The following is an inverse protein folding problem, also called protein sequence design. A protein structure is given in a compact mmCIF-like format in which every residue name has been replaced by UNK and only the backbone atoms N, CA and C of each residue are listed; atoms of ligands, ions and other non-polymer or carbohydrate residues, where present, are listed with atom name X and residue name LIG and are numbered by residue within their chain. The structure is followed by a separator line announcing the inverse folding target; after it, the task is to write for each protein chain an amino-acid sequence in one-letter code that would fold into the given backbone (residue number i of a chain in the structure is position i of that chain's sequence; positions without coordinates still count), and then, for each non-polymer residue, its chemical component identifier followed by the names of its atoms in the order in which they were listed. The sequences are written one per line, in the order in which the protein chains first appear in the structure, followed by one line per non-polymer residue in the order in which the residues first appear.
data_IF_556218405983
#
_entry.id   IF_556218405983
#
_cell.length_a   1.000
_cell.length_b   1.000
_cell.length_c   1.000
_cell.angle_alpha   90.00
_cell.angle_beta   90.00
_cell.angle_gamma   90.00
#
_symmetry.space_group_name_H-M   'P 1'
#
loop_
_entity.id
_entity.type
_entity.pdbx_description
1 polymer ?
#
# COMPACT_ATOMS: atom_id res chain seq x y z
N UNK A 1 -15.62 -22.84 -26.71
CA UNK A 1 -15.55 -21.48 -26.30
C UNK A 1 -15.36 -21.23 -24.59
N UNK A 2 -13.70 -21.26 -24.60
CA UNK A 2 -13.85 -21.61 -23.28
C UNK A 2 -12.30 -21.11 -22.64
N UNK A 3 -12.92 -19.87 -21.35
CA UNK A 3 -12.38 -19.64 -20.71
C UNK A 3 -12.62 -20.23 -19.50
N UNK A 4 -11.25 -20.86 -18.85
CA UNK A 4 -11.11 -21.46 -17.91
C UNK A 4 -10.47 -21.44 -16.54
N UNK A 5 -9.49 -20.46 -16.32
CA UNK A 5 -8.68 -21.06 -15.13
C UNK A 5 -8.61 -19.09 -14.90
N UNK A 6 -8.28 -18.76 -13.91
CA UNK A 6 -8.27 -17.65 -12.51
C UNK A 6 -7.21 -17.72 -11.74
N UNK A 7 -6.22 -16.59 -11.87
CA UNK A 7 -4.96 -16.71 -10.93
C UNK A 7 -5.64 -15.46 -10.05
N UNK A 8 -5.56 -15.31 -8.44
CA UNK A 8 -6.27 -14.48 -7.74
C UNK A 8 -4.47 -14.48 -6.66
N UNK A 9 -3.56 -13.38 -6.86
CA UNK A 9 -2.81 -12.99 -5.53
C UNK A 9 -3.64 -11.81 -4.48
N UNK A 10 -3.29 -11.97 -3.48
CA UNK A 10 -3.69 -11.23 -2.41
C UNK A 10 -5.45 -11.13 -2.51
N UNK A 11 -6.47 -11.68 -1.86
CA UNK A 11 -7.48 -11.41 -1.28
C UNK A 11 -7.46 -10.95 -0.30
N UNK A 12 -8.05 -9.44 -0.52
CA UNK A 12 -9.38 -8.98 0.47
C UNK A 12 -10.27 -9.45 0.70
N UNK A 13 -10.90 -9.86 1.90
CA UNK A 13 -12.14 -10.35 2.52
C UNK A 13 -13.73 -9.88 1.23
N UNK A 14 -13.33 -9.44 0.14
CA UNK A 14 -13.98 -9.52 -1.32
C UNK A 14 -13.86 -10.66 -1.63
N UNK A 15 -13.10 -11.99 -1.25
CA UNK A 15 -12.84 -13.35 -2.19
C UNK A 15 -14.11 -14.05 -2.62
N UNK A 16 -15.83 -13.47 -2.18
CA UNK A 16 -16.48 -14.22 -2.69
C UNK A 16 -17.25 -13.66 -3.97
N UNK A 17 -16.84 -12.78 -4.33
CA UNK A 17 -17.55 -12.01 -5.36
C UNK A 17 -16.11 -12.72 -6.77
N UNK A 18 -15.10 -12.91 -6.61
CA UNK A 18 -14.84 -12.93 -7.60
C UNK A 18 -14.56 -14.58 -8.03
N UNK A 19 -14.87 -15.51 -7.16
CA UNK A 19 -14.83 -17.02 -7.58
C UNK A 19 -16.41 -16.93 -8.05
N UNK A 20 -16.94 -16.09 -7.62
CA UNK A 20 -18.76 -16.32 -8.33
C UNK A 20 -18.46 -15.79 -10.06
N UNK A 21 -17.93 -14.55 -10.13
CA UNK A 21 -18.00 -14.32 -11.51
C UNK A 21 -16.75 -14.58 -11.77
N UNK A 22 -15.74 -15.37 -11.89
CA UNK A 22 -14.74 -16.49 -12.59
C UNK A 22 -15.81 -17.79 -13.00
N UNK A 23 -16.90 -18.57 -11.87
CA UNK A 23 -17.49 -19.27 -12.47
C UNK A 23 -18.96 -18.84 -13.63
N UNK A 24 -19.55 -17.62 -12.99
CA UNK A 24 -20.51 -17.25 -13.83
C UNK A 24 -19.51 -16.90 -15.77
N UNK A 25 -18.57 -16.61 -15.56
CA UNK A 25 -18.03 -16.03 -16.58
C UNK A 25 -17.11 -17.02 -17.08
N UNK A 26 -18.13 -18.83 -16.97
CA UNK A 26 -17.50 -20.39 -17.32
C UNK A 26 -16.33 -20.56 -16.97
N UNK A 27 -15.77 -19.99 -16.04
CA UNK A 27 -14.51 -20.61 -15.42
C UNK A 27 -14.29 -22.14 -15.01
N UNK A 28 -13.17 -22.97 -15.40
CA UNK A 28 -13.60 -24.54 -14.88
C UNK A 28 -12.85 -24.63 -13.90
N UNK A 29 -11.87 -23.75 -13.28
CA UNK A 29 -11.57 -23.96 -12.00
C UNK A 29 -10.55 -22.32 -11.96
N UNK A 30 -10.33 -22.64 -10.40
CA UNK A 30 -9.48 -21.31 -10.01
C UNK A 30 -8.23 -21.73 -9.41
N UNK A 31 -7.21 -21.36 -9.53
CA UNK A 31 -5.54 -21.33 -8.82
C UNK A 31 -5.02 -20.65 -8.29
N UNK A 32 -4.63 -20.47 -7.24
CA UNK A 32 -4.80 -19.07 -6.47
C UNK A 32 -3.34 -19.01 -5.94
N UNK A 33 -2.69 -18.15 -6.09
CA UNK A 33 -1.17 -17.70 -5.86
C UNK A 33 -0.83 -16.98 -5.03
N UNK A 34 -0.31 -16.87 -4.13
CA UNK A 34 0.36 -15.94 -3.25
C UNK A 34 1.53 -16.56 -2.51
N UNK A 35 1.77 -15.35 -1.00
CA UNK A 35 2.84 -15.72 -0.26
C UNK A 35 2.76 -15.12 0.83
N UNK A 36 3.20 -15.04 1.92
CA UNK A 36 3.29 -14.85 3.29
C UNK A 36 4.87 -14.59 3.15
N UNK A 37 5.23 -13.22 4.05
CA UNK A 37 6.21 -12.33 4.36
C UNK A 37 7.23 -12.81 2.99
N UNK A 38 8.63 -12.94 3.62
CA UNK A 38 10.08 -12.85 2.99
C UNK A 38 10.76 -14.13 3.30
N UNK A 39 10.36 -15.56 3.09
CA UNK A 39 11.19 -16.58 3.13
C UNK A 39 12.64 -16.31 2.38
N UNK A 40 12.87 -15.83 1.53
CA UNK A 40 14.00 -15.63 0.68
C UNK A 40 15.02 -17.01 -0.20
N UNK A 41 13.47 -17.68 -1.29
CA UNK A 41 13.57 -18.73 -1.48
C UNK A 41 13.98 -20.23 -0.53
N UNK A 42 13.37 -20.09 0.81
CA UNK A 42 13.25 -21.20 1.43
C UNK A 42 12.20 -21.65 1.60
N UNK A 43 11.88 -22.56 1.75
CA UNK A 43 10.76 -23.26 2.30
C UNK A 43 11.08 -22.84 3.85
N UNK A 44 9.77 -22.70 4.75
CA UNK A 44 9.72 -22.42 5.89
C UNK A 44 7.99 -22.20 6.55
N UNK A 45 8.00 -23.23 7.34
CA UNK A 45 6.81 -24.08 8.04
C UNK A 45 5.83 -23.17 8.18
N UNK A 46 6.74 -21.77 9.09
CA UNK A 46 5.78 -20.86 9.77
C UNK A 46 4.90 -19.53 8.68
N UNK A 47 5.64 -20.04 7.58
CA UNK A 47 4.92 -18.96 6.46
C UNK A 47 4.27 -20.10 5.20
N UNK A 48 4.37 -20.79 5.22
CA UNK A 48 2.80 -21.87 4.76
C UNK A 48 1.24 -21.25 4.52
N UNK A 49 1.20 -20.90 3.28
CA UNK A 49 -0.40 -20.60 3.07
C UNK A 49 -1.38 -21.61 3.30
N UNK A 50 -0.86 -23.04 3.74
CA UNK A 50 -1.56 -23.84 4.36
C UNK A 50 -2.48 -23.37 6.05
N UNK A 51 -1.76 -22.12 6.46
CA UNK A 51 -2.58 -21.67 7.23
C UNK A 51 -3.58 -21.04 7.00
N UNK A 52 -3.57 -20.40 6.25
CA UNK A 52 -4.89 -19.69 5.47
C UNK A 52 -6.00 -20.19 4.76
N UNK A 53 -5.90 -21.08 4.78
CA UNK A 53 -6.29 -22.51 3.87
C UNK A 53 -8.02 -22.15 5.05
N UNK A 54 -7.83 -22.63 6.07
CA UNK A 54 -9.60 -22.67 6.86
C UNK A 54 -10.08 -21.24 7.06
N UNK A 55 -9.29 -20.42 7.17
CA UNK A 55 -9.55 -18.80 6.74
C UNK A 55 -10.29 -18.48 5.31
N UNK A 56 -9.65 -18.87 4.13
CA UNK A 56 -10.22 -18.84 3.17
C UNK A 56 -11.41 -19.75 2.71
N UNK A 57 -11.56 -21.04 2.49
CA UNK A 57 -12.26 -21.75 2.95
C UNK A 57 -13.92 -21.15 3.53
N UNK A 58 -13.62 -20.17 4.97
CA UNK A 58 -14.98 -20.13 5.02
C UNK A 58 -15.21 -18.77 4.41
N UNK A 59 -14.06 -18.20 3.90
CA UNK A 59 -14.69 -17.06 3.37
C UNK A 59 -15.34 -16.85 1.85
N UNK A 60 -14.83 -18.01 1.48
CA UNK A 60 -14.88 -18.22 0.08
C UNK A 60 -16.43 -19.16 0.30
N UNK A 61 -16.76 -20.16 1.29
CA UNK A 61 -18.04 -21.04 1.01
C UNK A 61 -17.67 -22.07 0.26
N UNK A 62 -16.86 -22.45 -0.03
CA UNK A 62 -16.14 -23.61 -0.89
C UNK A 62 -14.86 -24.29 -0.07
N UNK A 63 -14.84 -25.60 -0.34
CA UNK A 63 -13.72 -26.72 -0.16
C UNK A 63 -12.37 -26.05 -1.17
N UNK A 64 -11.62 -25.90 -0.62
CA UNK A 64 -10.01 -25.14 -1.54
C UNK A 64 -9.13 -26.65 -1.39
N UNK A 65 -8.53 -26.88 -2.83
CA UNK A 65 -7.46 -28.38 -2.89
C UNK A 65 -6.48 -27.03 -2.15
N UNK A 66 -5.87 -27.53 -1.06
CA UNK A 66 -4.62 -27.08 -1.14
C UNK A 66 -3.13 -27.90 -1.59
N UNK A 67 -2.16 -27.28 -2.99
CA UNK A 67 -1.30 -27.96 -3.06
C UNK A 67 -0.12 -27.72 -2.66
N UNK A 68 0.83 -28.99 -1.94
CA UNK A 68 2.12 -28.55 -1.18
C UNK A 68 3.14 -27.59 -2.19
N UNK A 69 3.33 -27.52 -3.29
CA UNK A 69 3.90 -26.59 -4.10
C UNK A 69 3.54 -25.56 -5.34
N UNK A 70 4.18 -24.54 -5.58
CA UNK A 70 3.57 -24.04 -6.61
C UNK A 70 4.09 -24.06 -8.17
N UNK A 71 5.05 -25.39 -8.46
CA UNK A 71 5.33 -26.03 -9.39
C UNK A 71 5.79 -27.25 -9.51
N UNK A 72 5.95 -28.21 -10.61
CA UNK A 72 6.29 -29.25 -10.72
C UNK A 72 5.63 -30.33 -11.30
N UNK A 73 5.35 -31.36 -12.08
CA UNK A 73 4.44 -32.30 -12.98
C UNK A 73 3.17 -32.48 -12.15
N UNK A 74 3.79 -32.89 -10.63
CA UNK A 74 2.31 -33.46 -10.00
C UNK A 74 1.34 -32.70 -9.73
N UNK A 75 2.05 -31.19 -9.13
CA UNK A 75 1.31 -29.84 -9.02
C UNK A 75 0.44 -30.06 -10.24
N UNK A 76 1.11 -29.67 -11.58
CA UNK A 76 0.48 -29.39 -12.92
C UNK A 76 -0.38 -30.23 -13.34
N UNK A 77 -0.27 -31.58 -13.09
CA UNK A 77 -1.25 -32.63 -13.52
C UNK A 77 -2.75 -32.40 -12.71
N UNK A 78 -2.67 -31.90 -11.51
CA UNK A 78 -3.78 -31.79 -10.66
C UNK A 78 -4.71 -30.20 -10.97
N UNK A 79 -3.91 -29.45 -11.64
CA UNK A 79 -4.12 -28.13 -12.19
C UNK A 79 -4.96 -28.41 -13.66
N UNK A 80 -4.42 -29.40 -14.26
CA UNK A 80 -4.36 -29.55 -15.89
C UNK A 80 -6.18 -29.57 -16.38
N UNK A 81 -7.13 -30.65 -15.28
CA UNK A 81 -8.17 -30.97 -15.73
C UNK A 81 -8.87 -31.78 -14.64
N UNK A 82 -8.92 -30.01 -13.63
CA UNK A 82 -9.77 -30.27 -12.47
C UNK A 82 -11.55 -30.77 -12.63
N UNK A 83 -12.15 -31.03 -11.76
CA UNK A 83 -13.68 -30.99 -12.12
C UNK A 83 -14.22 -29.77 -12.02
N UNK A 84 -15.29 -29.41 -12.69
CA UNK A 84 -15.78 -27.91 -12.65
C UNK A 84 -16.08 -27.40 -11.08
N UNK A 85 -15.77 -26.01 -11.21
CA UNK A 85 -16.09 -25.23 -9.91
C UNK A 85 -15.18 -25.64 -9.07
N UNK A 86 -14.09 -26.30 -9.35
CA UNK A 86 -12.32 -26.71 -8.36
C UNK A 86 -11.47 -25.30 -7.94
N UNK A 87 -11.28 -25.22 -6.91
CA UNK A 87 -10.38 -23.84 -6.55
C UNK A 87 -9.49 -24.68 -5.70
N UNK A 88 -8.25 -24.02 -6.47
CA UNK A 88 -6.71 -24.65 -5.94
C UNK A 88 -5.92 -23.53 -4.90
N UNK A 89 -5.22 -23.66 -4.24
CA UNK A 89 -4.52 -22.78 -3.39
C UNK A 89 -3.26 -23.44 -3.34
N UNK A 90 -2.13 -23.30 -4.01
CA UNK A 90 -0.74 -23.09 -4.22
C UNK A 90 0.27 -23.03 -2.94
N UNK A 91 0.97 -23.43 -2.86
CA UNK A 91 2.08 -22.97 -1.38
C UNK A 91 2.69 -22.07 -2.07
N UNK A 92 3.06 -20.83 -1.19
CA UNK A 92 3.99 -19.65 -1.40
C UNK A 92 5.18 -19.83 -2.31
N UNK A 93 5.00 -19.03 -3.53
CA UNK A 93 5.90 -18.84 -4.68
C UNK A 93 6.97 -18.16 -4.12
N UNK A 94 7.08 -17.48 -2.68
CA UNK A 94 8.36 -16.80 -2.35
C UNK A 94 9.40 -18.12 -1.91
N UNK A 95 8.48 -19.17 -1.67
CA UNK A 95 9.47 -20.08 -1.21
C UNK A 95 10.35 -20.81 -2.50
N UNK A 96 10.16 -20.52 -3.67
CA UNK A 96 11.18 -20.41 -4.63
C UNK A 96 11.74 -19.08 -5.16
N UNK A 97 13.57 -19.20 -4.76
CA UNK A 97 14.21 -17.80 -5.34
C UNK A 97 13.86 -17.30 -6.37
N UNK A 98 13.68 -18.25 -7.51
CA UNK A 98 12.86 -17.53 -8.75
C UNK A 98 11.88 -16.39 -8.73
N UNK A 99 10.99 -16.31 -7.83
CA UNK A 99 10.04 -15.26 -7.79
C UNK A 99 10.74 -14.48 -7.22
N UNK A 100 11.16 -14.09 -6.48
CA UNK A 100 12.15 -12.59 -6.43
C UNK A 100 13.46 -12.14 -7.01
N UNK A 101 13.78 -13.42 -7.98
CA UNK A 101 15.11 -13.13 -8.77
C UNK A 101 16.57 -13.53 -8.09
N UNK A 102 15.91 -13.98 -6.71
CA UNK A 102 17.74 -14.05 -5.63
C UNK A 102 18.27 -15.04 -6.53
N UNK A 103 19.41 -15.00 -6.83
CA UNK A 103 20.46 -15.56 -7.56
C UNK A 103 20.41 -16.30 -8.64
N UNK A 104 19.28 -16.72 -9.66
CA UNK A 104 18.65 -17.79 -10.56
C UNK A 104 19.48 -17.08 -11.58
N UNK A 105 19.16 -17.72 -12.29
CA UNK A 105 19.69 -17.27 -13.87
C UNK A 105 18.18 -17.27 -14.87
N UNK A 106 18.25 -16.61 -15.89
CA UNK A 106 17.13 -16.40 -16.70
C UNK A 106 16.70 -17.49 -17.21
N UNK A 107 17.77 -18.45 -17.32
CA UNK A 107 16.53 -19.65 -17.37
C UNK A 107 15.74 -20.52 -16.72
N UNK A 108 16.37 -20.30 -15.55
CA UNK A 108 15.71 -21.01 -14.30
C UNK A 108 14.35 -20.11 -13.98
N UNK A 109 14.29 -18.66 -14.00
CA UNK A 109 13.43 -17.81 -14.23
C UNK A 109 12.31 -18.21 -15.11
N UNK A 110 12.13 -18.23 -16.25
CA UNK A 110 11.85 -18.50 -17.72
C UNK A 110 10.92 -20.18 -17.30
N UNK A 111 11.75 -21.06 -16.97
CA UNK A 111 11.39 -22.11 -15.93
C UNK A 111 10.42 -22.19 -14.97
N UNK A 112 10.39 -21.28 -14.27
CA UNK A 112 9.45 -21.03 -13.51
C UNK A 112 8.57 -20.29 -13.83
N UNK A 113 8.81 -19.54 -14.54
CA UNK A 113 7.50 -18.30 -15.21
C UNK A 113 6.45 -19.78 -15.79
N UNK A 114 6.83 -20.43 -16.89
CA UNK A 114 6.44 -21.38 -17.41
C UNK A 114 5.49 -22.80 -16.55
N UNK A 115 5.81 -23.29 -15.51
CA UNK A 115 5.43 -23.73 -14.72
C UNK A 115 4.49 -23.54 -14.30
N UNK A 116 4.50 -22.10 -13.66
CA UNK A 116 3.32 -21.10 -12.98
C UNK A 116 2.39 -21.30 -13.87
N UNK A 117 2.78 -20.62 -15.34
CA UNK A 117 1.63 -20.43 -16.35
C UNK A 117 0.93 -22.21 -16.62
N UNK A 118 1.51 -22.77 -16.71
CA UNK A 118 0.59 -24.07 -16.80
C UNK A 118 -0.58 -24.09 -16.17
N UNK A 119 -0.73 -24.33 -14.96
CA UNK A 119 -1.77 -23.62 -14.33
C UNK A 119 -2.99 -23.05 -14.68
N UNK A 120 -2.84 -21.93 -15.69
CA UNK A 120 -4.00 -20.51 -15.93
C UNK A 120 -3.86 -21.13 -17.75
N UNK A 121 -4.88 -20.30 -18.31
CA UNK A 121 -5.40 -20.13 -19.52
C UNK A 121 -5.53 -17.98 -19.41
N UNK A 122 -6.00 -18.01 -17.70
CA UNK A 122 -5.85 -16.45 -17.84
C UNK A 122 -5.11 -16.06 -16.88
N UNK A 123 -4.33 -15.17 -16.60
CA UNK A 123 -3.91 -14.44 -15.82
C UNK A 123 -4.42 -12.98 -14.96
N UNK A 124 -5.24 -13.13 -13.94
CA UNK A 124 -5.72 -11.93 -13.54
C UNK A 124 -4.71 -11.71 -12.00
N UNK A 125 -4.51 -10.05 -12.09
CA UNK A 125 -4.21 -10.32 -10.92
C UNK A 125 -4.65 -9.35 -9.86
N UNK A 126 -4.98 -9.77 -8.81
CA UNK A 126 -5.49 -8.84 -7.64
C UNK A 126 -5.00 -8.41 -6.37
N UNK A 127 -3.63 -8.07 -6.82
CA UNK A 127 -2.51 -7.85 -5.52
C UNK A 127 -2.30 -6.86 -6.19
N UNK A 128 -2.68 -5.82 -5.42
CA UNK A 128 -2.32 -4.03 -5.79
C UNK A 128 -1.30 -3.90 -5.14
N UNK A 129 -1.11 -4.52 -3.82
CA UNK A 129 -0.14 -4.05 -2.70
C UNK A 129 1.41 -4.76 -3.00
N UNK A 130 1.34 -5.66 -4.09
CA UNK A 130 2.54 -5.92 -4.16
C UNK A 130 3.02 -5.89 -5.67
N UNK A 131 1.91 -5.19 -6.64
CA UNK A 131 2.26 -4.92 -8.17
C UNK A 131 3.08 -3.73 -8.16
N UNK A 132 4.01 -2.95 -7.47
CA UNK A 132 5.34 -2.42 -7.45
C UNK A 132 6.36 -3.13 -7.42
N UNK A 133 6.52 -4.36 -7.93
CA UNK A 133 7.82 -5.12 -7.61
C UNK A 133 7.59 -5.94 -9.02
N UNK A 134 8.80 -6.53 -9.90
CA UNK A 134 9.04 -6.78 -10.68
C UNK A 134 8.96 -8.19 -10.72
N UNK A 135 8.18 -9.37 -9.88
CA UNK A 135 8.29 -10.44 -9.20
C UNK A 135 7.60 -11.34 -10.13
N UNK A 136 7.88 -12.62 -10.59
CA UNK A 136 7.72 -13.65 -11.49
C UNK A 136 5.98 -13.78 -12.06
N UNK A 137 5.73 -14.05 -10.93
CA UNK A 137 4.01 -14.18 -10.66
C UNK A 137 3.07 -12.63 -10.75
N UNK A 138 3.62 -11.89 -10.93
CA UNK A 138 3.24 -10.26 -11.22
C UNK A 138 3.07 -9.88 -12.83
N UNK A 139 4.41 -10.11 -13.17
CA UNK A 139 4.77 -9.92 -14.70
C UNK A 139 3.88 -10.49 -15.88
N UNK A 140 2.72 -11.57 -15.07
CA UNK A 140 1.29 -11.31 -16.04
C UNK A 140 1.74 -13.52 -16.71
N UNK A 141 3.01 -13.93 -16.61
CA UNK A 141 3.32 -15.05 -16.63
C UNK A 141 2.76 -15.29 -18.16
N UNK A 142 3.58 -14.63 -18.86
CA UNK A 142 3.28 -14.47 -20.37
C UNK A 142 2.09 -14.38 -21.25
N UNK A 143 1.09 -14.48 -20.17
CA UNK A 143 0.09 -15.25 -20.94
C UNK A 143 -0.39 -14.01 -21.82
N UNK A 144 -1.48 -14.58 -22.62
CA UNK A 144 -2.16 -13.98 -23.80
C UNK A 144 -3.52 -13.06 -23.20
N UNK A 145 -3.68 -13.56 -22.87
CA UNK A 145 -5.27 -12.83 -21.52
C UNK A 145 -4.80 -12.34 -20.19
N UNK A 146 -4.68 -11.45 -19.81
CA UNK A 146 -4.42 -10.65 -18.84
C UNK A 146 -5.34 -9.67 -18.20
N UNK A 147 -5.98 -9.90 -16.93
CA UNK A 147 -7.06 -8.76 -16.48
C UNK A 147 -6.27 -8.30 -14.92
N UNK A 148 -7.08 -7.02 -14.82
CA UNK A 148 -7.17 -6.85 -13.42
C UNK A 148 -8.34 -7.07 -12.67
N UNK A 149 -8.17 -8.28 -11.40
CA UNK A 149 -8.98 -8.27 -10.37
C UNK A 149 -9.94 -7.45 -10.36
N UNK A 150 -10.78 -7.54 -8.86
CA UNK A 150 -12.53 -6.89 -8.29
C UNK A 150 -10.97 -5.52 -7.78
N UNK A 151 -10.51 -6.23 -6.51
CA UNK A 151 -9.45 -5.13 -6.00
C UNK A 151 -8.86 -4.31 -6.95
N UNK A 152 -8.12 -4.98 -7.62
CA UNK A 152 -7.10 -3.90 -8.52
C UNK A 152 -7.51 -3.47 -9.17
N UNK A 153 -8.61 -3.58 -9.77
CA UNK A 153 -9.59 -2.71 -10.74
C UNK A 153 -9.65 -1.46 -9.59
N UNK A 154 -10.19 -1.56 -8.37
CA UNK A 154 -11.46 -0.74 -7.67
C UNK A 154 -9.69 0.33 -7.18
N UNK A 155 -8.71 -0.76 -6.81
CA UNK A 155 -7.33 0.21 -6.84
C UNK A 155 -7.02 1.35 -8.24
N UNK A 156 -7.08 0.70 -8.99
CA UNK A 156 -6.95 1.51 -10.26
C UNK A 156 -7.93 2.72 -10.83
N UNK A 157 -9.04 2.15 -10.19
CA UNK A 157 -10.23 2.85 -10.41
C UNK A 157 -10.40 4.50 -9.39
N UNK A 158 -10.04 4.41 -8.61
CA UNK A 158 -9.27 5.35 -7.40
C UNK A 158 -8.37 5.97 -7.65
N UNK A 159 -7.13 5.65 -8.08
CA UNK A 159 -6.39 6.07 -8.87
C UNK A 159 -5.99 7.01 -10.10
N UNK A 160 -6.59 6.35 -10.77
CA UNK A 160 -6.96 7.14 -12.03
C UNK A 160 -7.92 8.62 -11.70
N UNK A 161 -8.88 8.38 -10.77
CA UNK A 161 -9.60 9.76 -10.81
C UNK A 161 -8.91 10.91 -10.15
N UNK A 162 -7.99 10.22 -9.13
CA UNK A 162 -6.84 11.24 -8.21
C UNK A 162 -5.54 11.86 -9.12
N UNK A 163 -5.51 10.91 -10.12
CA UNK A 163 -4.54 11.55 -11.15
C UNK A 163 -4.46 12.23 -12.51
N UNK A 164 -6.08 11.35 -13.24
CA UNK A 164 -6.55 11.97 -14.53
C UNK A 164 -7.60 13.30 -14.18
N UNK A 165 -8.11 12.81 -13.64
CA UNK A 165 -8.99 14.11 -13.44
C UNK A 165 -9.64 14.59 -11.97
N UNK A 166 -8.56 14.82 -11.37
CA UNK A 166 -8.66 14.91 -9.80
C UNK A 166 -9.81 16.18 -9.81
N UNK A 167 -11.02 15.92 -8.30
CA UNK A 167 -11.93 16.87 -8.29
C UNK A 167 -11.16 18.40 -7.40
N UNK A 168 -11.44 19.88 -8.03
CA UNK A 168 -10.32 20.46 -6.90
C UNK A 168 -11.43 21.45 -6.10
N UNK A 169 -10.74 21.95 -5.21
CA UNK A 169 -9.45 21.28 -5.01
C UNK A 169 -8.85 20.80 -4.38
N UNK A 170 -7.90 19.59 -5.08
CA UNK A 170 -6.98 18.74 -5.06
C UNK A 170 -6.33 19.01 -3.53
N UNK A 171 -6.58 18.01 -2.70
CA UNK A 171 -5.63 18.21 -1.31
C UNK A 171 -4.88 17.04 -1.30
N UNK A 172 -3.65 17.04 -1.08
CA UNK A 172 -2.23 15.93 -0.28
C UNK A 172 -2.29 16.46 1.06
N UNK A 173 -2.47 15.10 1.73
CA UNK A 173 -1.92 15.89 3.64
C UNK A 173 -0.93 14.43 3.42
N UNK A 174 0.14 14.76 3.87
CA UNK A 174 1.79 14.45 3.99
C UNK A 174 2.29 14.78 5.61
N UNK A 175 2.33 13.41 6.24
CA UNK A 175 3.04 13.29 7.78
C UNK A 175 3.45 11.71 8.16
N UNK A 176 4.01 11.84 9.12
CA UNK A 176 4.51 10.55 9.70
C UNK A 176 5.54 11.50 10.78
N UNK A 177 6.30 10.03 11.49
CA UNK A 177 7.52 10.31 12.29
C UNK A 177 8.44 10.46 11.51
N UNK A 178 8.87 10.06 10.14
CA UNK A 178 9.91 9.76 9.73
C UNK A 178 10.06 10.60 8.25
N UNK A 179 10.68 11.69 8.63
CA UNK A 179 9.99 12.73 7.80
C UNK A 179 10.79 12.43 6.14
N UNK A 180 11.63 11.99 6.19
CA UNK A 180 12.85 12.01 5.22
C UNK A 180 12.57 11.30 3.75
N UNK A 181 11.48 9.97 3.93
CA UNK A 181 11.33 9.15 2.52
C UNK A 181 10.16 9.85 2.45
N UNK A 182 9.27 10.50 3.10
CA UNK A 182 8.01 11.78 2.11
C UNK A 182 8.27 12.88 1.87
N UNK A 183 9.35 13.38 1.77
CA UNK A 183 10.14 14.90 1.60
C UNK A 183 10.22 14.29 0.27
N UNK A 184 11.05 12.84 -0.35
CA UNK A 184 11.34 12.72 -1.33
C UNK A 184 10.00 12.63 -2.26
N UNK A 185 8.86 12.43 -1.84
CA UNK A 185 7.64 12.07 -2.61
C UNK A 185 7.09 13.84 -3.22
N UNK A 186 7.07 14.41 -2.08
CA UNK A 186 6.67 15.76 -2.03
C UNK A 186 6.75 16.61 -3.62
N UNK A 187 8.30 16.70 -4.52
CA UNK A 187 8.23 16.89 -5.74
C UNK A 187 7.27 16.53 -6.94
N UNK A 188 7.01 15.50 -6.59
CA UNK A 188 5.81 14.81 -7.70
C UNK A 188 4.34 15.09 -7.21
N UNK A 189 4.43 15.78 -5.84
CA UNK A 189 2.93 15.79 -5.67
C UNK A 189 2.90 17.13 -6.04
N UNK A 190 3.33 17.93 -5.78
CA UNK A 190 3.23 19.81 -6.14
C UNK A 190 2.87 19.44 -7.39
N UNK A 191 3.66 18.75 -8.46
CA UNK A 191 3.23 18.63 -9.80
C UNK A 191 1.48 18.77 -10.00
N UNK A 192 0.57 17.79 -9.15
CA UNK A 192 -0.46 17.17 -9.18
C UNK A 192 -1.51 17.99 -8.55
N UNK A 193 -1.18 17.99 -7.15
CA UNK A 193 -2.77 18.73 -6.02
C UNK A 193 -2.31 20.77 -6.76
N UNK A 194 -3.32 21.15 -5.69
CA UNK A 194 -3.74 22.36 -5.21
C UNK A 194 -2.99 22.46 -4.27
N UNK A 195 -3.40 21.91 -3.25
CA UNK A 195 -2.81 22.47 -1.55
C UNK A 195 -2.45 20.93 -1.33
N UNK A 196 -0.50 21.12 -0.13
CA UNK A 196 -0.55 20.25 0.66
C UNK A 196 -0.34 20.64 2.09
N UNK A 197 -1.16 19.72 2.41
CA UNK A 197 -1.13 19.92 4.44
C UNK A 197 -0.28 18.90 4.63
N UNK A 198 0.98 19.29 5.31
CA UNK A 198 2.29 18.95 6.21
C UNK A 198 1.94 18.56 7.70
N UNK A 199 1.70 17.85 8.11
CA UNK A 199 1.78 17.33 9.19
C UNK A 199 2.87 16.15 9.96
N UNK A 200 2.84 15.85 11.79
CA UNK A 200 3.53 14.97 12.35
C UNK A 200 4.53 15.79 12.44
N UNK A 201 6.24 14.63 12.40
CA UNK A 201 7.62 14.79 12.69
C UNK A 201 8.15 15.58 11.38
N UNK A 202 7.55 15.64 10.01
CA UNK A 202 7.93 16.51 8.75
C UNK A 202 7.63 17.63 9.30
N UNK A 203 6.33 18.25 9.84
CA UNK A 203 6.26 19.54 10.22
C UNK A 203 7.39 20.69 10.68
N UNK A 204 7.78 19.38 11.77
CA UNK A 204 8.91 20.44 12.36
C UNK A 204 10.01 20.88 11.69
N UNK A 205 10.66 20.00 10.12
CA UNK A 205 11.19 20.32 9.60
C UNK A 205 11.11 21.70 9.07
N UNK A 206 9.65 21.58 8.53
CA UNK A 206 9.00 22.46 7.66
C UNK A 206 8.85 23.98 8.74
N UNK A 207 8.37 24.05 9.43
CA UNK A 207 8.49 25.52 10.51
C UNK A 207 9.97 25.46 11.26
N UNK A 208 10.64 24.63 11.43
CA UNK A 208 11.93 25.35 11.36
C UNK A 208 12.64 25.98 10.25
N UNK A 209 12.82 25.34 9.34
CA UNK A 209 12.98 26.24 7.99
C UNK A 209 12.71 27.10 7.67
N UNK A 210 11.49 27.31 7.85
CA UNK A 210 10.68 28.62 7.04
C UNK A 210 10.52 29.67 8.67
N UNK A 211 10.32 29.60 9.82
CA UNK A 211 9.87 30.13 10.59
C UNK A 211 11.39 30.25 11.59
N UNK A 212 12.05 29.94 11.58
CA UNK A 212 13.19 29.42 12.31
C UNK A 212 13.09 28.84 13.80
N UNK A 213 11.64 28.09 14.05
CA UNK A 213 10.68 27.95 14.89
C UNK A 213 11.89 27.35 15.66
N UNK A 214 12.25 27.27 16.87
CA UNK A 214 12.99 26.35 17.45
C UNK A 214 12.09 24.88 18.16
N UNK A 215 12.66 23.92 18.15
CA UNK A 215 12.37 22.51 18.06
C UNK A 215 12.68 21.47 18.84
N UNK A 216 13.17 21.89 20.08
CA UNK A 216 13.72 21.67 21.25
C UNK A 216 14.47 20.08 20.81
N UNK A 217 14.10 18.66 21.26
CA UNK A 217 14.28 17.14 21.55
C UNK A 217 14.11 16.69 20.18
N UNK A 218 13.01 17.37 19.11
CA UNK A 218 12.12 16.86 18.32
C UNK A 218 13.41 16.49 17.18
N UNK A 219 13.02 14.85 16.60
CA UNK A 219 13.62 14.52 15.73
C UNK A 219 13.71 15.43 14.37
N UNK A 220 14.65 15.50 14.04
CA UNK A 220 15.12 16.44 12.94
C UNK A 220 16.02 15.76 11.90
N UNK A 221 15.81 15.90 10.97
CA UNK A 221 16.59 15.48 9.56
C UNK A 221 17.37 16.76 8.68
N UNK A 222 18.67 17.06 8.92
CA UNK A 222 18.96 18.03 8.23
C UNK A 222 19.03 17.71 6.86
N UNK A 223 19.08 16.25 6.40
CA UNK A 223 19.71 16.61 5.42
C UNK A 223 18.27 16.62 4.22
N UNK A 224 17.23 16.10 5.12
CA UNK A 224 15.96 16.62 4.41
C UNK A 224 15.63 17.71 4.62
N UNK A 225 16.22 18.54 5.52
CA UNK A 225 15.49 20.40 5.36
C UNK A 225 16.03 21.27 4.39
N UNK A 226 17.43 20.68 3.75
CA UNK A 226 18.35 21.49 2.45
C UNK A 226 17.05 21.13 1.25
N UNK A 227 15.99 20.11 1.67
CA UNK A 227 15.00 20.31 0.33
C UNK A 227 14.05 21.28 0.59
N UNK A 228 13.78 21.58 1.78
CA UNK A 228 12.39 22.58 2.00
C UNK A 228 12.53 23.77 1.17
N UNK A 229 13.54 24.85 0.84
CA UNK A 229 13.34 25.61 0.04
C UNK A 229 13.04 25.63 -1.61
N UNK A 230 13.68 24.63 -2.04
CA UNK A 230 13.01 24.24 -3.45
C UNK A 230 11.90 23.95 -3.13
N UNK A 231 11.24 23.03 -2.57
CA UNK A 231 10.12 22.87 -2.36
C UNK A 231 9.15 23.69 -2.39
N UNK A 232 9.41 24.78 -1.58
CA UNK A 232 8.53 25.80 -1.88
C UNK A 232 8.10 26.45 -2.79
N UNK A 233 9.80 27.12 -3.32
CA UNK A 233 9.83 27.86 -4.61
C UNK A 233 8.96 27.22 -5.74
N UNK A 234 9.25 25.73 -5.65
CA UNK A 234 8.66 24.81 -7.02
C UNK A 234 6.88 25.06 -6.59
N UNK A 235 6.75 25.00 -5.38
CA UNK A 235 5.16 25.57 -5.18
C UNK A 235 5.08 26.62 -5.31
N UNK A 236 5.47 27.24 -5.43
CA UNK A 236 5.22 28.88 -5.01
C UNK A 236 4.93 29.02 -7.03
N UNK A 237 6.00 28.32 -7.85
CA UNK A 237 6.13 28.29 -9.18
C UNK A 237 4.58 27.60 -9.72
N UNK A 238 4.58 26.64 -9.22
CA UNK A 238 3.00 26.00 -9.53
C UNK A 238 1.53 26.45 -8.78
N UNK A 239 1.65 27.68 -8.25
CA UNK A 239 0.41 27.94 -7.13
C UNK A 239 0.05 27.09 -6.46
N UNK A 240 0.35 26.08 -5.90
CA UNK A 240 0.40 25.01 -4.84
C UNK A 240 0.68 25.28 -3.16
N UNK A 241 -0.35 25.43 -2.79
CA UNK A 241 -0.28 26.49 -1.50
C UNK A 241 0.22 25.02 -0.18
N UNK A 242 0.74 25.56 0.60
CA UNK A 242 1.28 24.44 2.02
C UNK A 242 0.62 25.03 3.29
N UNK A 243 -0.11 24.50 3.81
CA UNK A 243 -0.24 24.07 5.12
C UNK A 243 0.20 23.78 5.93
N UNK A 244 1.11 24.46 6.90
CA UNK A 244 2.20 23.95 8.19
C UNK A 244 0.84 23.99 9.69
N UNK A 245 0.86 23.05 10.57
CA UNK A 245 0.16 23.71 11.60
C UNK A 245 0.46 24.91 12.74
N UNK A 246 -0.08 25.52 13.02
CA UNK A 246 -0.24 26.69 14.00
C UNK A 246 0.07 26.70 14.93
N UNK A 247 -0.08 25.34 15.76
CA UNK A 247 -0.02 25.04 16.97
C UNK A 247 0.48 23.88 17.29
N UNK A 248 1.35 23.28 18.19
CA UNK A 248 2.00 22.19 18.75
C UNK A 248 1.84 21.13 19.92
N UNK A 249 1.37 19.87 20.05
CA UNK A 249 1.54 19.56 21.27
C UNK A 249 2.74 19.11 21.58
N UNK A 250 3.46 19.59 22.41
CA UNK A 250 4.80 19.09 22.70
C UNK A 250 4.90 18.10 24.51
N UNK A 251 5.71 16.96 24.63
CA UNK A 251 5.76 16.50 25.99
C UNK A 251 7.56 16.36 25.93
N UNK A 252 8.14 16.10 26.99
CA UNK A 252 9.32 15.86 27.67
C UNK A 252 9.33 14.15 27.42
N UNK A 253 8.70 13.29 27.43
CA UNK A 253 9.73 11.79 26.83
C UNK A 253 8.04 11.71 26.04
N UNK A 254 8.89 10.15 25.24
CA UNK A 254 7.37 9.66 24.60
C UNK A 254 6.69 8.58 25.29
N UNK A 255 5.89 8.70 26.13
CA UNK A 255 5.00 8.12 26.74
C UNK A 255 3.31 8.20 26.34
N UNK A 256 2.79 7.35 27.05
CA UNK A 256 0.78 7.88 26.83
C UNK A 256 0.83 8.27 28.10
N UNK A 257 1.43 8.40 29.16
CA UNK A 257 1.22 9.36 30.05
C UNK A 257 2.04 10.67 30.74
N UNK A 258 3.01 10.71 29.48
CA UNK A 258 3.71 11.91 29.37
C UNK A 258 2.75 13.23 29.30
N UNK A 259 3.56 13.77 30.51
CA UNK A 259 2.80 15.35 30.60
C UNK A 259 3.19 16.41 28.86
N UNK A 260 2.14 16.68 28.94
CA UNK A 260 1.50 17.20 27.39
C UNK A 260 1.30 19.03 27.59
N UNK A 261 1.83 19.44 26.36
CA UNK A 261 0.97 21.42 26.94
C UNK A 261 1.20 21.47 24.91
N UNK A 262 -0.08 22.32 25.19
CA UNK A 262 0.01 23.12 23.55
C UNK A 262 0.72 24.50 23.65
N UNK A 263 1.43 24.58 22.17
CA UNK A 263 2.16 25.85 22.08
C UNK A 263 1.89 26.22 20.72
N UNK A 264 1.72 27.50 20.72
CA UNK A 264 1.86 28.60 19.20
C UNK A 264 3.45 28.16 18.56
N UNK A 265 3.06 28.14 17.24
CA UNK A 265 4.46 28.01 16.67
C UNK A 265 5.65 29.35 16.72
N UNK A 266 5.10 30.25 17.38
CA UNK A 266 5.41 31.50 17.29
C UNK A 266 6.21 31.52 18.65
N UNK A 267 5.64 30.48 19.62
CA UNK A 267 6.53 29.99 21.35
C UNK A 267 7.82 29.29 20.54
N UNK A 268 7.34 28.45 20.21
CA UNK A 268 8.39 26.97 19.46
C UNK A 268 8.05 26.13 20.74
N UNK A 269 9.39 25.26 20.15
CA UNK A 269 9.25 23.69 21.17
C UNK A 269 10.73 23.80 21.83
N UNK A 270 9.97 24.12 23.65
CA UNK A 270 11.84 24.63 24.54
C UNK A 270 12.55 23.50 24.50
N UNK A 271 13.38 23.70 24.71
CA UNK A 271 14.98 22.86 25.29
C UNK A 271 14.26 21.78 26.13
N UNK A 272 14.56 20.20 25.82
CA UNK A 272 13.67 18.97 27.08
C UNK A 272 12.59 18.92 26.84
N UNK A 273 11.81 19.76 25.20
CA UNK A 273 10.60 19.11 25.51
C UNK A 273 10.58 18.25 23.20
N UNK A 274 9.79 18.18 23.24
CA UNK A 274 9.50 17.45 21.66
C UNK A 274 8.33 17.48 21.20
N UNK A 275 8.25 17.60 20.03
CA UNK A 275 6.84 17.64 19.42
C UNK A 275 6.24 15.88 19.29
N UNK A 276 5.23 16.16 20.07
CA UNK A 276 4.58 14.68 19.56
C UNK A 276 3.56 14.55 18.10
N UNK A 277 4.07 13.23 17.97
CA UNK A 277 2.67 13.19 16.58
C UNK A 277 2.00 12.32 17.15
N UNK A 278 0.66 12.47 17.53
CA UNK A 278 -0.17 11.73 17.89
C UNK A 278 -0.16 10.42 16.78
N UNK A 279 -0.61 9.40 16.97
CA UNK A 279 -0.57 8.02 16.45
C UNK A 279 -1.67 7.71 16.17
N UNK A 280 -2.40 6.89 15.07
CA UNK A 280 -3.14 6.83 14.78
C UNK A 280 -4.19 5.72 15.46
N UNK A 281 -3.54 5.63 16.82
CA UNK A 281 -3.86 4.58 17.82
C UNK A 281 -4.93 5.17 18.89
N UNK A 282 -4.57 6.59 18.90
CA UNK A 282 -5.61 7.12 19.83
C UNK A 282 -7.01 7.28 19.79
N UNK A 283 -7.77 6.95 21.06
CA UNK A 283 -9.07 6.58 20.83
C UNK A 283 -9.88 7.82 20.70
N UNK A 284 -9.02 8.81 21.08
CA UNK A 284 -9.96 10.63 20.69
C UNK A 284 -9.93 11.14 19.60
N UNK A 285 -8.95 10.39 18.35
CA UNK A 285 -9.62 10.69 17.25
C UNK A 285 -10.29 9.90 16.59
N UNK A 286 -11.44 8.99 16.67
CA UNK A 286 -11.92 7.69 16.53
C UNK A 286 -13.51 8.59 16.42
N UNK A 287 -13.62 9.66 17.82
CA UNK A 287 -14.46 10.35 18.00
C UNK A 287 -15.17 11.75 17.73
N UNK A 288 -14.04 12.06 16.63
CA UNK A 288 -14.12 13.21 15.87
C UNK A 288 -14.86 13.45 14.41
N UNK A 289 -14.64 12.04 14.04
CA UNK A 289 -14.72 11.57 12.51
C UNK A 289 -16.11 11.45 12.62
N UNK A 290 -17.05 11.25 13.08
CA UNK A 290 -18.15 11.09 12.97
C UNK A 290 -19.38 12.62 13.15
N UNK A 291 -18.57 13.51 14.30
CA UNK A 291 -19.10 14.85 14.48
C UNK A 291 -19.10 16.14 13.53
N UNK A 292 -19.14 15.75 12.13
CA UNK A 292 -19.14 16.62 11.48
C UNK A 292 -19.32 16.96 10.29
N UNK A 293 -21.00 17.18 10.24
CA UNK A 293 -22.03 17.09 9.38
C UNK A 293 -22.71 18.63 9.52
N UNK A 294 -21.38 19.57 9.47
CA UNK A 294 -22.95 20.43 8.88
C UNK A 294 -21.65 21.94 8.43
N UNK A 295 -22.16 22.86 7.60
CA UNK A 295 -22.23 23.65 6.85
C UNK A 295 -20.88 25.04 7.54
N UNK A 296 -20.37 25.22 6.17
CA UNK A 296 -19.82 26.62 5.65
C UNK A 296 -18.49 27.12 6.74
N UNK A 297 -17.28 25.98 6.03
CA UNK A 297 -16.01 26.76 6.16
C UNK A 297 -16.42 28.44 5.30
N UNK A 298 -16.37 29.67 6.32
CA UNK A 298 -15.88 30.68 6.24
C UNK A 298 -14.24 30.91 6.52
N UNK A 299 -13.86 31.50 5.36
CA UNK A 299 -12.46 31.59 5.14
C UNK A 299 -11.97 32.97 5.32
N UNK A 300 -10.75 32.61 6.57
CA UNK A 300 -9.65 33.12 6.69
C UNK A 300 -9.19 33.64 5.46
N UNK A 301 -8.71 34.86 5.58
CA UNK A 301 -8.39 35.17 4.56
C UNK A 301 -6.30 34.79 4.72
N UNK A 302 -5.91 34.40 3.90
CA UNK A 302 -4.41 34.07 4.45
C UNK A 302 -3.80 34.09 2.86
N UNK A 303 -3.28 35.32 2.84
CA UNK A 303 -2.33 35.98 2.13
C UNK A 303 -0.52 35.70 2.99
N UNK A 304 0.03 34.80 2.19
CA UNK A 304 1.84 35.17 2.25
C UNK A 304 1.86 35.71 1.08
#
# INVERSE_FOLDING_TARGET
MTLKKLTIDNVPFSGKRILLRAHLAGAKSVVIVSHIDRPLGKRVERLSLRKVLPILERCLDREITFLDDCIGPEIEAFTSNPPNGSVFLLESVRFHPEEERIGCSEDQIASFEASLRSHGDIYVNDAFGTSHRSHVSLMGLGMQIRAAGLLMKKELDYIAKAIESPKRPYVAISGGAKGAEKMLQLPNLIDFVDEIVVGGGMASIFLNMVHKMPIGDTIHDAESAKLVPGLLEKAKAKGVHFHLPVDLVIAQERSNTAETRIVEVSEGVPDGWMMLVRSSNDPTVQGRHQEGKDDRMERPSWDV
#
